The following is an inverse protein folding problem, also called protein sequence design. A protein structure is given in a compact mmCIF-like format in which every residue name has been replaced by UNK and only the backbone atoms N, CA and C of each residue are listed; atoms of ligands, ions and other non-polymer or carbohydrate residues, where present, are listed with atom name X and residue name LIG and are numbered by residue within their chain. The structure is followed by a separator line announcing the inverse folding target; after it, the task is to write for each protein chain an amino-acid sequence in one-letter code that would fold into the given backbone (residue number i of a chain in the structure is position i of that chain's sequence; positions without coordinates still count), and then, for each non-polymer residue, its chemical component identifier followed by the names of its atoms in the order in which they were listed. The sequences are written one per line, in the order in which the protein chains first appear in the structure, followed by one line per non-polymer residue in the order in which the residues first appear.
data_IF_522262705196
#
_entry.id   IF_522262705196
#
_cell.length_a   1.000
_cell.length_b   1.000
_cell.length_c   1.000
_cell.angle_alpha   90.00
_cell.angle_beta   90.00
_cell.angle_gamma   90.00
#
_symmetry.space_group_name_H-M   'P 1'
#
loop_
_entity.id
_entity.type
_entity.pdbx_description
1 polymer ?
#
# COMPACT_ATOMS: atom_id res chain seq x y z
N UNK A 1 54.44 3.10 60.36
CA UNK A 1 54.32 1.83 59.78
C UNK A 1 53.49 0.90 58.97
N UNK A 2 53.91 0.48 57.74
CA UNK A 2 54.35 -0.73 57.25
C UNK A 2 53.45 -1.85 58.12
N UNK A 3 53.20 -2.49 57.34
CA UNK A 3 53.00 -2.98 55.81
C UNK A 3 51.57 -3.18 55.69
N UNK A 4 51.46 -3.20 54.18
CA UNK A 4 51.66 -3.72 52.50
C UNK A 4 51.68 -5.30 52.18
N UNK A 5 51.34 -5.71 51.44
CA UNK A 5 51.17 -7.05 50.76
C UNK A 5 50.03 -8.15 51.42
N UNK A 6 48.95 -9.01 50.39
CA UNK A 6 49.14 -9.94 48.95
C UNK A 6 48.23 -10.29 49.12
N UNK A 7 47.45 -10.56 47.76
CA UNK A 7 46.91 -11.85 46.74
C UNK A 7 45.66 -12.29 47.32
N UNK A 8 44.94 -12.69 46.89
CA UNK A 8 44.45 -13.44 44.87
C UNK A 8 43.97 -14.77 45.31
N UNK A 9 43.25 -15.37 44.11
CA UNK A 9 42.63 -16.33 43.42
C UNK A 9 41.76 -17.14 44.70
N UNK A 10 40.59 -18.07 44.37
CA UNK A 10 39.84 -18.36 43.15
C UNK A 10 38.33 -19.21 43.35
N UNK A 11 37.35 -18.86 42.43
CA UNK A 11 36.30 -19.76 42.35
C UNK A 11 35.15 -19.93 43.73
N UNK A 12 34.07 -20.51 42.96
CA UNK A 12 32.91 -20.98 42.14
C UNK A 12 31.33 -20.90 42.39
N UNK A 13 30.62 -20.73 41.68
CA UNK A 13 29.37 -20.76 41.93
C UNK A 13 28.28 -19.71 41.03
N UNK A 14 28.09 -20.92 40.34
CA UNK A 14 26.70 -20.44 39.28
C UNK A 14 25.28 -19.49 40.34
N UNK A 15 24.43 -18.98 39.72
CA UNK A 15 23.16 -18.82 38.86
C UNK A 15 22.99 -18.32 37.50
N UNK A 16 22.21 -19.15 36.67
CA UNK A 16 21.74 -18.85 35.44
C UNK A 16 20.74 -17.65 35.09
N UNK A 17 20.83 -17.03 34.58
CA UNK A 17 19.40 -15.49 34.03
C UNK A 17 19.87 -15.85 32.64
N UNK A 18 19.12 -16.76 32.11
CA UNK A 18 18.95 -16.67 30.89
C UNK A 18 18.24 -15.30 29.74
N UNK A 19 19.03 -14.40 29.26
CA UNK A 19 18.26 -13.59 28.84
C UNK A 19 17.97 -13.50 27.27
N UNK A 20 16.75 -13.04 27.65
CA UNK A 20 15.81 -13.43 26.03
C UNK A 20 16.22 -13.33 24.81
N UNK A 21 15.82 -14.22 23.98
CA UNK A 21 15.65 -14.09 22.42
C UNK A 21 15.81 -13.23 21.85
N UNK A 22 16.71 -13.01 20.57
CA UNK A 22 16.40 -12.05 19.80
C UNK A 22 15.09 -12.59 18.94
N UNK A 23 14.05 -11.81 18.57
CA UNK A 23 13.08 -11.68 18.04
C UNK A 23 13.18 -11.04 17.17
N UNK A 24 13.55 -11.42 16.05
CA UNK A 24 13.95 -10.69 14.69
C UNK A 24 12.41 -10.90 13.92
N UNK A 25 11.54 -10.53 14.54
CA UNK A 25 10.43 -10.73 13.28
C UNK A 25 10.30 -9.23 12.75
N UNK A 26 10.41 -8.84 11.85
CA UNK A 26 10.52 -8.25 10.86
C UNK A 26 9.11 -8.06 10.41
N UNK A 27 8.38 -7.57 11.32
CA UNK A 27 7.08 -7.04 10.79
C UNK A 27 6.58 -5.50 10.37
N UNK A 28 6.86 -5.63 9.11
CA UNK A 28 6.90 -4.28 8.78
C UNK A 28 5.04 -3.91 8.43
N UNK A 29 4.86 -3.05 8.81
CA UNK A 29 3.45 -2.52 9.71
C UNK A 29 2.63 -2.81 8.24
N UNK A 30 1.88 -3.65 8.29
CA UNK A 30 0.72 -4.22 7.12
C UNK A 30 -0.37 -3.22 7.10
N UNK A 31 -0.05 -2.20 5.78
CA UNK A 31 -0.80 -1.26 5.18
C UNK A 31 -2.76 -1.50 5.41
N UNK A 32 -3.38 -0.93 5.79
CA UNK A 32 -4.70 -1.34 5.59
C UNK A 32 -5.43 -1.48 4.04
N UNK A 33 -6.15 -2.18 3.65
CA UNK A 33 -6.58 -1.86 2.74
C UNK A 33 -7.55 -1.07 1.98
N UNK A 34 -7.31 -0.27 1.14
CA UNK A 34 -8.22 1.20 1.04
C UNK A 34 -9.66 0.65 -0.01
N UNK A 35 -9.10 -0.44 -0.79
CA UNK A 35 -10.31 -0.87 -1.81
C UNK A 35 -9.84 -2.22 -2.50
N UNK A 36 -10.67 -3.25 -2.69
CA UNK A 36 -10.42 -4.85 -3.67
C UNK A 36 -10.53 -4.20 -5.25
N UNK A 37 -9.93 -4.68 -6.02
CA UNK A 37 -10.25 -4.55 -7.31
C UNK A 37 -11.10 -5.89 -8.22
N UNK A 38 -12.19 -5.37 -8.80
CA UNK A 38 -12.79 -6.41 -9.13
C UNK A 38 -12.85 -5.86 -10.87
N UNK A 39 -13.82 -6.25 -11.93
CA UNK A 39 -14.37 -6.11 -12.91
C UNK A 39 -15.81 -5.95 -12.94
N UNK A 40 -16.92 -6.69 -11.90
CA UNK A 40 -18.08 -6.19 -11.38
C UNK A 40 -18.13 -4.51 -10.64
N UNK A 41 -17.24 -3.94 -10.26
CA UNK A 41 -17.33 -2.87 -10.08
C UNK A 41 -17.04 -1.90 -10.92
N UNK A 42 -16.66 -2.15 -12.50
CA UNK A 42 -16.78 -1.36 -13.69
C UNK A 42 -18.21 -0.94 -13.78
N UNK A 43 -18.37 0.25 -14.62
CA UNK A 43 -19.52 1.09 -15.27
C UNK A 43 -19.38 1.10 -16.49
N UNK A 44 -19.86 0.71 -17.43
CA UNK A 44 -20.72 -0.68 -17.38
C UNK A 44 -19.58 -1.60 -16.50
N UNK A 45 -19.87 -2.91 -16.14
CA UNK A 45 -19.46 -3.81 -15.63
C UNK A 45 -18.86 -4.81 -16.60
N UNK A 46 -17.18 -5.41 -15.98
CA UNK A 46 -16.95 -6.39 -16.96
C UNK A 46 -16.32 -7.52 -16.18
N UNK A 47 -16.60 -8.73 -16.68
CA UNK A 47 -16.25 -9.50 -16.97
C UNK A 47 -14.85 -10.25 -17.10
N UNK A 48 -13.94 -10.01 -16.01
CA UNK A 48 -12.68 -10.49 -16.09
C UNK A 48 -12.36 -11.45 -14.62
N UNK A 49 -10.71 -12.01 -14.78
CA UNK A 49 -10.77 -13.05 -14.15
C UNK A 49 -9.76 -12.36 -13.07
N UNK A 50 -9.08 -11.08 -13.53
CA UNK A 50 -8.19 -10.36 -12.88
C UNK A 50 -8.64 -10.05 -11.42
N UNK A 51 -7.74 -9.97 -11.12
CA UNK A 51 -8.00 -9.38 -9.00
C UNK A 51 -6.99 -8.57 -8.80
N UNK A 52 -7.01 -8.13 -7.14
CA UNK A 52 -6.02 -6.87 -6.83
C UNK A 52 -6.62 -6.24 -5.57
N UNK A 53 -5.09 -5.41 -5.15
CA UNK A 53 -6.05 -4.65 -3.97
C UNK A 53 -5.12 -3.35 -3.80
N UNK A 54 -5.84 -2.32 -3.45
CA UNK A 54 -4.70 -1.33 -3.16
C UNK A 54 -4.68 -0.91 -1.72
N UNK A 55 -3.80 -1.31 -1.55
CA UNK A 55 -3.57 -1.06 0.31
C UNK A 55 -2.43 0.34 0.65
N UNK A 56 -2.63 0.95 1.72
CA UNK A 56 -1.82 2.57 1.81
C UNK A 56 -2.23 3.11 3.20
N UNK A 57 -1.72 3.81 3.64
CA UNK A 57 -2.23 5.19 4.12
C UNK A 57 -2.24 6.33 3.74
N UNK A 58 -3.79 7.23 4.96
CA UNK A 58 -3.99 8.53 4.32
C UNK A 58 -3.43 9.26 5.73
N UNK A 59 -2.62 10.32 5.83
CA UNK A 59 -2.64 11.31 6.59
C UNK A 59 -3.09 12.38 6.36
N UNK A 60 -4.28 12.66 6.82
CA UNK A 60 -5.87 13.65 7.05
C UNK A 60 -5.38 15.29 7.24
N UNK A 61 -3.96 15.57 8.01
CA UNK A 61 -3.39 16.45 8.35
C UNK A 61 -2.66 17.49 7.13
N UNK A 62 -1.61 16.18 6.91
CA UNK A 62 -0.88 16.45 5.17
C UNK A 62 -1.84 16.03 3.82
N UNK A 63 -2.98 15.91 4.38
CA UNK A 63 -3.63 15.60 2.95
C UNK A 63 -2.65 14.27 1.98
N UNK A 64 -2.32 13.61 2.36
CA UNK A 64 -1.21 12.96 1.54
C UNK A 64 -1.88 10.91 1.64
N UNK A 65 -2.02 10.80 0.35
CA UNK A 65 -2.50 9.22 0.38
C UNK A 65 -1.12 8.28 0.06
N UNK A 66 -0.34 7.64 0.84
CA UNK A 66 0.30 6.79 0.26
C UNK A 66 0.03 5.27 -0.02
N UNK A 67 0.08 4.75 -1.28
CA UNK A 67 -0.77 3.88 -1.57
C UNK A 67 0.54 2.41 -2.09
N UNK A 68 -0.16 1.24 -2.04
CA UNK A 68 0.63 0.36 -3.47
C UNK A 68 -0.18 -0.65 -3.63
N UNK A 69 -0.64 -0.59 -4.87
CA UNK A 69 -1.60 -1.17 -5.81
C UNK A 69 -1.01 -2.78 -6.29
N UNK A 70 -1.45 -3.53 -5.61
CA UNK A 70 -1.14 -5.39 -6.43
C UNK A 70 -2.13 -5.73 -6.82
N UNK A 71 -1.81 -6.55 -8.39
CA UNK A 71 -2.59 -7.06 -9.44
C UNK A 71 -1.99 -8.42 -9.78
N UNK A 72 -3.02 -9.15 -10.42
CA UNK A 72 -2.77 -10.41 -11.14
C UNK A 72 -4.13 -10.74 -12.37
N UNK A 73 -3.33 -11.47 -13.18
CA UNK A 73 -4.37 -11.59 -14.31
C UNK A 73 -4.51 -11.07 -15.31
N UNK A 74 -3.95 -9.73 -15.48
CA UNK A 74 -3.85 -8.80 -16.43
C UNK A 74 -2.77 -8.12 -16.50
N UNK A 75 -2.74 -7.34 -17.75
CA UNK A 75 -1.65 -6.70 -18.46
C UNK A 75 -1.40 -4.98 -18.51
N UNK A 76 -1.99 -4.20 -17.04
CA UNK A 76 -1.99 -3.07 -17.78
C UNK A 76 -1.26 -1.83 -18.41
N UNK A 77 -1.62 -0.84 -19.16
CA UNK A 77 -1.74 -0.05 -20.01
C UNK A 77 -1.93 1.32 -20.02
N UNK A 78 -2.53 1.37 -18.67
CA UNK A 78 -2.90 2.56 -17.85
C UNK A 78 -3.89 2.60 -16.48
N UNK A 79 -3.59 3.16 -15.55
CA UNK A 79 -3.89 3.15 -13.71
C UNK A 79 -4.00 4.53 -13.96
N UNK A 80 -5.04 4.37 -12.98
CA UNK A 80 -5.62 6.07 -12.42
C UNK A 80 -6.18 5.60 -11.11
N UNK A 81 -6.30 7.27 -10.39
CA UNK A 81 -7.22 7.47 -9.20
C UNK A 81 -8.08 8.57 -10.19
N UNK A 82 -9.42 8.42 -10.20
CA UNK A 82 -10.91 9.16 -10.28
C UNK A 82 -11.43 9.89 -9.04
N UNK A 83 -12.04 11.11 -9.40
CA UNK A 83 -13.11 11.29 -8.08
C UNK A 83 -14.66 11.10 -8.95
N UNK A 84 -15.05 9.89 -8.21
CA UNK A 84 -16.36 9.46 -8.95
C UNK A 84 -17.48 8.44 -7.69
N UNK A 85 -18.52 8.55 -7.08
CA UNK A 85 -18.88 7.73 -6.34
C UNK A 85 -19.06 6.46 -6.73
N UNK A 86 -19.21 5.30 -5.80
CA UNK A 86 -19.25 4.06 -6.44
C UNK A 86 -20.46 3.84 -6.93
N UNK A 87 -20.17 2.86 -8.21
CA UNK A 87 -21.10 2.68 -9.55
C UNK A 87 -21.29 4.22 -10.23
N UNK A 88 -20.17 5.05 -10.17
CA UNK A 88 -20.37 6.49 -10.82
C UNK A 88 -19.01 6.37 -12.08
N UNK A 89 -19.16 6.39 -13.23
CA UNK A 89 -17.89 6.78 -13.08
C UNK A 89 -17.11 8.17 -13.13
N UNK A 90 -15.85 8.72 -13.31
CA UNK A 90 -15.53 10.10 -12.22
C UNK A 90 -14.22 10.59 -13.54
N UNK A 91 -13.75 11.79 -13.46
CA UNK A 91 -12.45 12.40 -13.89
C UNK A 91 -11.31 11.78 -13.30
N UNK A 92 -10.58 11.33 -14.30
CA UNK A 92 -9.01 10.86 -13.87
C UNK A 92 -8.98 12.19 -13.24
N UNK A 93 -7.95 12.59 -11.97
CA UNK A 93 -7.48 13.15 -10.73
C UNK A 93 -5.65 12.88 -10.81
N UNK A 94 -5.44 11.68 -10.82
CA UNK A 94 -4.02 11.27 -10.71
C UNK A 94 -3.70 9.60 -12.14
N UNK A 95 -3.11 9.76 -12.71
CA UNK A 95 -2.53 8.87 -13.55
C UNK A 95 -1.35 8.39 -12.64
N UNK A 96 -1.35 7.31 -12.71
CA UNK A 96 -0.33 6.36 -11.72
C UNK A 96 1.19 6.46 -12.65
N UNK A 97 2.32 6.77 -11.97
CA UNK A 97 3.30 6.20 -12.72
C UNK A 97 3.60 4.83 -13.42
N UNK A 98 3.83 4.94 -14.44
CA UNK A 98 4.67 4.03 -14.85
C UNK A 98 5.55 3.32 -14.34
N UNK A 99 5.64 2.04 -13.96
CA UNK A 99 7.05 1.32 -13.77
C UNK A 99 7.15 -0.28 -14.05
N UNK A 100 6.72 -0.25 -15.69
CA UNK A 100 7.50 -1.35 -16.70
C UNK A 100 8.58 -0.77 -16.77
N UNK A 101 9.35 -1.93 -17.21
CA UNK A 101 10.66 -1.35 -18.01
C UNK A 101 11.01 -0.61 -19.36
N UNK A 102 9.90 -0.19 -19.85
CA UNK A 102 9.63 0.15 -21.00
C UNK A 102 8.93 1.86 -20.64
N UNK A 103 8.59 2.05 -19.73
CA UNK A 103 8.11 3.41 -19.33
C UNK A 103 6.64 3.45 -19.52
N UNK A 104 6.41 2.54 -19.99
CA UNK A 104 4.84 2.82 -20.90
C UNK A 104 3.55 1.73 -20.29
N UNK A 105 3.55 1.16 -19.27
CA UNK A 105 3.08 0.29 -18.90
C UNK A 105 3.20 -0.06 -17.22
N UNK A 106 2.26 -1.09 -16.66
CA UNK A 106 2.51 -1.45 -14.97
C UNK A 106 3.08 -2.98 -15.10
N UNK A 107 3.40 -3.34 -13.93
CA UNK A 107 4.07 -4.47 -13.00
C UNK A 107 3.64 -4.23 -11.85
N UNK A 108 3.35 -5.57 -11.04
CA UNK A 108 2.61 -5.72 -10.07
C UNK A 108 3.99 -5.29 -9.18
N UNK A 109 3.93 -4.45 -7.46
CA UNK A 109 3.12 -4.02 -7.19
C UNK A 109 3.29 -2.22 -7.77
N UNK A 110 2.55 -1.46 -8.30
CA UNK A 110 2.54 0.08 -8.28
C UNK A 110 2.20 0.66 -6.53
N UNK A 111 3.85 1.47 -6.60
CA UNK A 111 3.49 2.42 -5.27
C UNK A 111 3.33 3.84 -5.50
N UNK A 112 3.22 4.37 -4.53
CA UNK A 112 3.45 5.47 -4.52
C UNK A 112 2.90 6.75 -3.96
N UNK A 113 3.04 7.70 -3.69
CA UNK A 113 2.59 9.03 -2.25
C UNK A 113 1.79 10.20 -2.95
N UNK A 114 1.11 10.74 -2.90
CA UNK A 114 0.09 11.83 -3.59
C UNK A 114 -0.76 12.61 -2.69
N UNK A 115 0.09 13.68 -2.78
CA UNK A 115 -0.30 14.80 -2.56
C UNK A 115 -1.74 15.01 -3.01
N UNK A 116 -3.32 15.24 -2.34
CA UNK A 116 -4.31 15.79 -2.20
C UNK A 116 -4.53 16.90 -2.22
N UNK A 117 -5.23 17.65 -3.49
CA UNK A 117 -5.73 19.16 -3.47
C UNK A 117 -7.19 18.97 -2.19
N UNK A 118 -7.93 19.96 -1.69
CA UNK A 118 -9.28 19.61 -0.92
C UNK A 118 -9.81 19.11 -1.47
N UNK A 119 -10.77 19.12 -2.92
CA UNK A 119 -11.48 18.61 -3.20
C UNK A 119 -11.37 17.18 -3.43
N UNK A 120 -9.87 16.54 -3.49
CA UNK A 120 -9.20 15.39 -3.69
C UNK A 120 -9.73 15.12 -2.42
N UNK A 121 -9.03 15.34 -1.49
CA UNK A 121 -8.98 15.03 0.20
C UNK A 121 -10.71 14.71 0.16
N UNK A 122 -11.23 15.98 0.04
CA UNK A 122 -13.22 15.85 0.55
C UNK A 122 -13.66 14.49 -0.17
N UNK A 123 -13.10 14.43 -1.59
CA UNK A 123 -13.77 13.26 -2.34
C UNK A 123 -13.02 12.11 -1.61
N UNK A 124 -12.24 11.78 -1.31
CA UNK A 124 -11.54 10.25 -0.32
C UNK A 124 -12.09 10.28 0.95
N UNK A 125 -12.33 11.37 1.66
CA UNK A 125 -13.07 11.20 2.72
C UNK A 125 -14.90 10.91 2.82
N UNK A 126 -15.12 11.40 1.29
CA UNK A 126 -16.58 10.66 1.03
C UNK A 126 -16.45 9.60 0.41
N UNK A 127 -15.74 8.59 0.35
CA UNK A 127 -15.85 7.33 -0.64
C UNK A 127 -16.45 7.63 -1.44
N UNK A 128 -15.56 9.15 -2.33
CA UNK A 128 -16.38 9.36 -3.81
C UNK A 128 -14.59 9.27 -4.38
N UNK A 129 -13.78 8.31 -4.38
CA UNK A 129 -12.43 7.96 -4.95
C UNK A 129 -12.27 6.42 -5.65
N UNK A 130 -12.24 6.40 -6.31
CA UNK A 130 -11.78 5.03 -7.08
C UNK A 130 -10.92 4.94 -7.84
N UNK A 131 -10.28 3.72 -7.50
CA UNK A 131 -8.88 3.32 -8.66
C UNK A 131 -9.37 2.32 -9.72
N UNK A 132 -8.24 2.61 -10.94
CA UNK A 132 -8.62 1.97 -11.64
C UNK A 132 -7.70 1.14 -12.71
N UNK A 133 -7.32 -0.45 -13.63
CA UNK A 133 -6.41 -0.51 -14.11
C UNK A 133 -7.20 -0.69 -15.44
N UNK A 134 -6.44 -0.35 -16.67
CA UNK A 134 -6.61 -0.59 -17.76
C UNK A 134 -5.82 -1.57 -18.42
N UNK A 135 -6.50 -2.26 -19.53
CA UNK A 135 -5.44 -3.21 -20.28
C UNK A 135 -6.30 -2.84 -22.05
N UNK A 136 -5.31 -3.55 -23.11
CA UNK A 136 -5.50 -2.92 -24.46
C UNK A 136 -6.77 -3.63 -25.16
N UNK A 137 -7.28 -4.93 -24.11
CA UNK A 137 -9.11 -5.82 -24.13
C UNK A 137 -10.04 -4.65 -23.53
N UNK A 138 -9.62 -3.91 -22.50
CA UNK A 138 -10.68 -2.90 -21.87
C UNK A 138 -10.30 -1.87 -21.20
N UNK A 139 -10.04 -0.83 -22.77
CA UNK A 139 -9.34 0.44 -22.61
C UNK A 139 -10.09 1.43 -21.40
N UNK A 140 -11.32 1.16 -21.66
CA UNK A 140 -12.33 2.12 -21.02
C UNK A 140 -12.29 1.59 -19.52
N UNK A 141 -11.58 0.44 -18.87
CA UNK A 141 -11.56 0.10 -17.56
C UNK A 141 -11.43 -2.06 -17.53
N UNK A 142 -10.33 -2.43 -17.04
CA UNK A 142 -11.00 -3.44 -16.93
C UNK A 142 -10.59 -3.91 -15.25
N UNK A 143 -10.63 -3.86 -14.29
CA UNK A 143 -10.75 -3.56 -12.42
C UNK A 143 -10.50 -2.36 -12.09
N UNK A 144 -11.56 -2.32 -11.18
CA UNK A 144 -11.87 -1.08 -10.31
C UNK A 144 -11.79 -1.20 -9.02
N UNK A 145 -11.83 -0.62 -8.13
CA UNK A 145 -11.53 -0.56 -7.06
C UNK A 145 -12.11 0.37 -6.18
N UNK A 146 -13.26 0.63 -5.51
CA UNK A 146 -13.68 2.06 -5.20
C UNK A 146 -13.03 1.74 -3.61
N UNK A 147 -12.88 3.14 -2.74
CA UNK A 147 -11.46 3.32 -1.95
C UNK A 147 -12.40 4.09 -0.71
N UNK A 148 -12.15 3.90 0.46
CA UNK A 148 -12.04 3.84 1.75
C UNK A 148 -11.15 4.29 2.62
N UNK A 149 -11.11 5.19 3.64
CA UNK A 149 -10.05 5.71 4.27
C UNK A 149 -10.49 5.66 5.63
N UNK A 150 -9.88 5.40 6.87
CA UNK A 150 -10.24 5.33 8.11
C UNK A 150 -9.26 6.57 8.69
#
# INVERSE_FOLDING_TARGET
MKNLFSSLLLLAGLVAATACKKDDTNNAPVQPTLGTFSGSQQVPAVTSAATGTITGTYDKTAMILTYTVTFSGLTPVAGHLHIGAPGVNGSVFYPFPPNNAAGNGYVSPITGTKQLTPDQDKALLSHGVYANLHTMTYPNGEIRADMTVN
#
